data_IF_096209007303
#
_entry.id   IF_096209007303
#
_cell.length_a   1.000
_cell.length_b   1.000
_cell.length_c   1.000
_cell.angle_alpha   90.00
_cell.angle_beta   90.00
_cell.angle_gamma   90.00
#
_symmetry.space_group_name_H-M   'P 1'
#
loop_
_entity.id
_entity.type
_entity.pdbx_description
1 polymer ?
#
# COMPACT_ATOMS: atom_id res chain seq x y z
N UNK A 1 -26.90 7.51 -21.87
CA UNK A 1 -27.29 6.26 -22.12
C UNK A 1 -27.32 5.66 -20.98
N UNK A 2 -27.33 5.80 -19.14
CA UNK A 2 -27.43 4.86 -18.33
C UNK A 2 -27.99 3.62 -18.85
N UNK A 3 -26.91 2.86 -18.59
CA UNK A 3 -26.91 1.06 -18.82
C UNK A 3 -27.59 1.34 -17.17
N UNK A 4 -29.05 0.24 -16.89
CA UNK A 4 -29.27 -0.06 -16.10
C UNK A 4 -28.04 -1.11 -15.05
N UNK A 5 -27.87 -0.64 -13.79
CA UNK A 5 -26.48 -1.65 -13.08
C UNK A 5 -27.28 -3.28 -13.49
N UNK A 6 -26.26 -3.68 -13.46
CA UNK A 6 -26.48 -5.19 -13.17
C UNK A 6 -27.43 -5.26 -11.92
N UNK A 7 -26.76 -4.72 -10.51
CA UNK A 7 -27.11 -4.53 -9.31
C UNK A 7 -28.87 -4.06 -9.24
N UNK A 8 -29.15 -3.51 -10.34
CA UNK A 8 -30.83 -2.85 -10.41
C UNK A 8 -31.31 -4.02 -10.86
N UNK A 9 -30.84 -5.27 -11.82
CA UNK A 9 -31.65 -6.11 -12.01
C UNK A 9 -31.39 -7.42 -11.77
N UNK A 10 -30.65 -7.59 -11.04
CA UNK A 10 -30.28 -9.40 -10.83
C UNK A 10 -30.04 -9.02 -8.95
N UNK A 11 -30.16 -8.01 -8.32
CA UNK A 11 -30.08 -8.23 -7.27
C UNK A 11 -31.05 -6.93 -6.28
N UNK A 12 -32.12 -7.81 -5.45
CA UNK A 12 -32.85 -6.91 -4.33
C UNK A 12 -32.05 -6.37 -3.31
N UNK A 13 -31.95 -4.94 -3.25
CA UNK A 13 -31.62 -4.04 -2.14
C UNK A 13 -32.18 -4.47 -1.17
N UNK A 14 -31.58 -4.47 0.64
CA UNK A 14 -31.65 -4.94 1.38
C UNK A 14 -33.18 -3.09 2.14
N UNK A 15 -34.07 -3.84 2.89
CA UNK A 15 -34.55 -2.32 3.39
C UNK A 15 -33.70 -1.47 3.88
N UNK A 16 -34.61 0.07 4.05
CA UNK A 16 -33.54 0.76 4.71
C UNK A 16 -31.98 1.13 4.09
N UNK A 17 -31.39 0.75 3.37
CA UNK A 17 -29.67 0.62 3.28
C UNK A 17 -30.38 1.95 1.88
N UNK A 18 -29.33 2.92 2.51
CA UNK A 18 -29.18 3.87 0.93
C UNK A 18 -28.24 3.79 0.19
N UNK A 19 -29.01 3.53 -1.22
CA UNK A 19 -28.58 2.82 -2.56
C UNK A 19 -27.35 3.74 -2.94
N UNK A 20 -27.05 5.02 -2.56
CA UNK A 20 -26.11 6.06 -2.84
C UNK A 20 -25.57 6.68 -1.97
N UNK A 21 -25.03 6.15 -0.60
CA UNK A 21 -24.02 6.69 0.07
C UNK A 21 -23.45 7.51 -0.18
N UNK A 22 -23.11 8.80 0.96
CA UNK A 22 -21.91 9.69 0.33
C UNK A 22 -20.50 8.96 0.90
N UNK A 23 -20.18 8.90 -0.07
CA UNK A 23 -18.48 8.50 -0.02
C UNK A 23 -17.47 9.16 1.25
N UNK A 24 -16.28 8.22 1.28
CA UNK A 24 -15.09 8.90 2.10
C UNK A 24 -14.44 9.94 1.24
N UNK A 25 -14.31 10.05 -0.29
CA UNK A 25 -13.43 10.58 -1.38
C UNK A 25 -12.66 9.61 -1.94
N UNK A 26 -12.84 8.64 -1.58
CA UNK A 26 -11.98 7.42 -2.74
C UNK A 26 -12.89 7.32 -4.42
N UNK A 27 -12.06 7.77 -5.70
CA UNK A 27 -12.64 7.70 -6.98
C UNK A 27 -12.01 6.53 -7.53
N UNK A 28 -10.94 5.60 -7.25
CA UNK A 28 -10.88 4.71 -8.09
C UNK A 28 -9.68 3.76 -7.31
N UNK A 29 -9.40 2.72 -7.46
CA UNK A 29 -8.53 1.62 -7.34
C UNK A 29 -6.64 2.19 -8.16
N UNK A 30 -5.97 2.72 -7.09
CA UNK A 30 -4.51 2.69 -8.32
C UNK A 30 -4.26 1.65 -8.19
N UNK A 31 -3.71 0.41 -7.33
CA UNK A 31 -2.97 -0.54 -7.70
C UNK A 31 -3.43 -1.64 -6.85
N UNK A 32 -3.54 -2.95 -7.32
CA UNK A 32 -3.28 -4.21 -6.41
C UNK A 32 -2.26 -4.66 -5.98
N UNK A 33 -1.61 -5.23 -5.16
CA UNK A 33 -0.53 -5.53 -4.62
C UNK A 33 -0.81 -7.17 -4.25
N UNK A 34 0.16 -7.88 -5.18
CA UNK A 34 -0.19 -9.06 -5.30
C UNK A 34 1.47 -9.92 -4.38
N UNK A 35 1.00 -11.03 -3.39
CA UNK A 35 1.74 -12.00 -2.93
C UNK A 35 2.38 -12.96 -3.38
N UNK A 36 3.11 -13.48 -4.14
CA UNK A 36 3.44 -14.76 -4.86
C UNK A 36 4.91 -15.30 -3.68
N UNK A 37 4.58 -17.10 -4.04
CA UNK A 37 5.73 -17.81 -3.33
C UNK A 37 7.15 -17.38 -3.76
N UNK A 38 8.33 -17.65 -3.22
CA UNK A 38 9.53 -17.62 -3.38
C UNK A 38 9.73 -18.26 -4.69
N UNK A 39 10.06 -17.45 -5.65
CA UNK A 39 10.93 -18.25 -6.91
C UNK A 39 9.62 -17.96 -8.39
N UNK A 40 8.21 -17.27 -7.58
CA UNK A 40 7.50 -17.22 -8.98
C UNK A 40 6.92 -16.02 -9.13
N UNK A 41 7.85 -14.51 -8.90
CA UNK A 41 7.49 -13.56 -9.81
C UNK A 41 7.69 -13.63 -11.19
N UNK A 42 8.69 -14.48 -11.65
CA UNK A 42 9.04 -14.28 -12.87
C UNK A 42 7.67 -14.86 -14.00
N UNK A 43 7.17 -15.69 -13.12
CA UNK A 43 5.61 -16.74 -13.22
C UNK A 43 4.63 -15.73 -13.67
N UNK A 44 4.66 -15.28 -12.92
CA UNK A 44 3.43 -14.24 -12.47
C UNK A 44 3.38 -13.20 -13.23
N UNK A 45 4.71 -12.52 -13.24
CA UNK A 45 4.98 -11.41 -14.33
C UNK A 45 4.65 -12.18 -16.10
N UNK A 46 4.97 -12.94 -16.27
CA UNK A 46 5.03 -13.62 -17.55
C UNK A 46 3.51 -13.63 -17.83
N UNK A 47 2.37 -14.72 -16.75
CA UNK A 47 1.37 -14.29 -17.08
C UNK A 47 0.49 -13.34 -17.11
N UNK A 48 0.76 -11.92 -16.41
CA UNK A 48 0.29 -10.64 -16.71
C UNK A 48 0.74 -10.09 -18.43
N UNK A 49 1.94 -10.60 -18.56
CA UNK A 49 2.28 -10.02 -19.87
C UNK A 49 1.56 -10.68 -20.69
N UNK A 50 1.96 -11.90 -21.26
CA UNK A 50 1.18 -12.59 -22.42
C UNK A 50 -0.59 -12.75 -22.41
N UNK A 51 -1.16 -12.92 -20.70
CA UNK A 51 -3.02 -12.61 -21.00
C UNK A 51 -4.07 -11.55 -21.37
N UNK A 52 -2.71 -10.47 -20.63
CA UNK A 52 -3.32 -8.81 -20.32
C UNK A 52 -2.44 -7.83 -21.18
N UNK A 53 -1.32 -8.60 -22.02
CA UNK A 53 -0.25 -7.74 -22.43
C UNK A 53 0.50 -6.54 -21.65
N UNK A 54 0.22 -6.75 -20.34
CA UNK A 54 1.02 -6.31 -18.80
C UNK A 54 2.74 -5.54 -19.49
N UNK A 55 3.20 -4.76 -18.74
CA UNK A 55 4.70 -4.50 -19.31
C UNK A 55 5.20 -3.93 -17.71
N UNK A 56 6.37 -4.68 -17.12
CA UNK A 56 7.17 -4.23 -16.18
C UNK A 56 7.57 -2.99 -16.11
N UNK A 57 6.81 -1.89 -15.16
CA UNK A 57 7.41 -0.25 -15.27
C UNK A 57 8.58 -0.15 -14.56
N UNK A 58 8.85 -0.66 -13.56
CA UNK A 58 9.77 -0.43 -12.07
C UNK A 58 9.94 -2.19 -11.51
N UNK A 59 11.38 -2.02 -10.89
CA UNK A 59 11.66 -3.21 -10.42
C UNK A 59 12.23 -2.54 -9.00
N UNK A 60 12.18 -2.98 -7.78
CA UNK A 60 12.68 -2.81 -6.10
C UNK A 60 13.40 -4.06 -5.71
N UNK A 61 14.43 -4.11 -4.75
CA UNK A 61 14.70 -4.64 -3.86
C UNK A 61 15.11 -3.55 -2.59
N UNK A 62 14.03 -4.54 -1.88
CA UNK A 62 13.76 -3.73 -0.49
C UNK A 62 14.04 -4.49 0.63
N UNK A 63 15.33 -3.99 1.15
CA UNK A 63 16.02 -4.63 2.61
C UNK A 63 15.22 -3.85 4.11
N UNK A 64 14.50 -4.79 4.59
CA UNK A 64 14.54 -3.99 6.32
C UNK A 64 15.13 -4.51 7.25
N UNK A 65 15.17 -4.43 8.23
CA UNK A 65 16.53 -4.61 9.38
C UNK A 65 16.71 -6.10 9.20
N UNK A 66 15.72 -6.81 8.73
CA UNK A 66 15.67 -8.50 9.58
C UNK A 66 15.08 -9.10 8.40
N UNK A 67 14.48 -8.57 7.12
CA UNK A 67 13.86 -9.15 6.08
C UNK A 67 13.85 -8.51 4.96
N UNK A 68 13.91 -8.96 3.91
CA UNK A 68 13.74 -7.78 2.56
C UNK A 68 12.58 -8.79 1.58
N UNK A 69 12.44 -8.12 0.86
CA UNK A 69 11.65 -8.73 -0.34
C UNK A 69 12.23 -7.90 -1.66
N UNK A 70 11.75 -8.20 -3.14
CA UNK A 70 11.87 -7.86 -4.17
C UNK A 70 10.33 -7.33 -4.86
N UNK A 71 10.04 -6.65 -5.66
CA UNK A 71 8.84 -5.75 -5.90
C UNK A 71 9.08 -5.48 -7.91
N UNK A 72 8.30 -6.41 -8.07
CA UNK A 72 8.26 -5.63 -10.36
C UNK A 72 6.79 -5.54 -9.93
N UNK A 73 6.51 -3.82 -10.61
CA UNK A 73 5.61 -3.27 -10.69
C UNK A 73 5.01 -3.47 -12.25
N UNK A 74 3.89 -4.44 -12.39
CA UNK A 74 3.47 -4.81 -13.44
C UNK A 74 2.44 -3.79 -14.03
N UNK A 75 2.17 -3.00 -15.14
CA UNK A 75 1.03 -2.26 -15.59
C UNK A 75 0.25 -2.34 -17.20
N UNK A 76 -0.63 -2.27 -17.10
CA UNK A 76 -1.39 -2.45 -18.02
C UNK A 76 -1.22 -1.05 -19.08
N UNK A 77 -1.21 -1.74 -20.48
CA UNK A 77 -1.13 -0.52 -21.86
C UNK A 77 -1.50 0.84 -21.68
N UNK A 78 -2.76 0.89 -20.66
CA UNK A 78 -3.13 2.42 -20.58
C UNK A 78 -3.18 3.17 -19.50
N UNK A 79 -1.91 2.26 -18.74
CA UNK A 79 -1.49 2.93 -17.48
C UNK A 79 -2.53 2.72 -15.80
N UNK A 80 -3.61 2.42 -16.52
CA UNK A 80 -4.92 2.05 -15.23
C UNK A 80 -4.95 0.96 -14.29
N UNK A 81 -4.81 -0.18 -14.86
CA UNK A 81 -4.42 -1.29 -13.72
C UNK A 81 -2.92 -1.48 -13.81
N UNK A 82 -2.38 -1.42 -12.76
CA UNK A 82 -1.17 -1.31 -11.77
C UNK A 82 -1.42 -2.51 -10.67
N UNK A 83 -0.35 -3.68 -10.97
CA UNK A 83 -0.01 -4.98 -9.75
C UNK A 83 1.43 -5.11 -9.72
N UNK A 84 1.83 -4.20 -8.92
CA UNK A 84 3.30 -4.72 -8.29
C UNK A 84 2.95 -6.24 -7.32
N UNK A 85 4.00 -7.38 -7.98
CA UNK A 85 4.37 -8.20 -7.66
C UNK A 85 5.68 -8.47 -6.40
N UNK A 86 5.13 -8.81 -5.38
CA UNK A 86 6.20 -8.95 -4.35
C UNK A 86 6.41 -10.55 -3.91
N UNK A 87 7.68 -10.44 -3.65
CA UNK A 87 8.35 -11.97 -3.15
C UNK A 87 9.39 -11.59 -2.34
N UNK A 88 9.55 -12.34 -1.31
CA UNK A 88 10.31 -12.28 0.00
C UNK A 88 11.65 -12.97 -0.70
N UNK A 89 12.61 -11.74 -0.39
CA UNK A 89 14.18 -12.28 -0.46
C UNK A 89 15.25 -12.45 0.22
N UNK A 90 14.69 -12.36 1.42
CA UNK A 90 15.06 -12.74 2.86
C UNK A 90 15.10 -14.73 3.16
N UNK A 91 15.89 -14.97 3.40
CA UNK A 91 15.72 -16.21 4.12
C UNK A 91 14.95 -16.59 5.63
N UNK A 92 14.30 -15.62 5.77
CA UNK A 92 13.50 -15.75 6.94
C UNK A 92 12.04 -15.74 6.69
N UNK A 93 11.38 -16.39 8.00
CA UNK A 93 9.93 -15.78 7.42
C UNK A 93 9.78 -14.22 7.47
N UNK A 94 9.17 -13.40 6.70
CA UNK A 94 8.78 -12.13 6.40
C UNK A 94 7.42 -12.04 6.41
N UNK A 95 6.85 -10.72 6.40
CA UNK A 95 6.05 -10.53 6.29
C UNK A 95 4.67 -10.73 5.09
N UNK A 96 5.78 -11.43 3.53
CA UNK A 96 5.26 -11.84 2.72
C UNK A 96 4.66 -13.68 2.76
N UNK A 97 5.41 -13.93 3.40
CA UNK A 97 5.18 -15.18 4.22
C UNK A 97 4.07 -15.52 4.86
N UNK A 98 4.47 -14.52 5.93
CA UNK A 98 3.22 -14.67 7.02
C UNK A 98 1.67 -14.72 6.42
N UNK A 99 1.43 -13.65 4.79
CA UNK A 99 0.49 -13.08 4.17
C UNK A 99 0.61 -14.91 3.56
N UNK A 100 1.08 -15.43 3.16
CA UNK A 100 0.61 -16.49 2.10
C UNK A 100 0.04 -17.54 2.72
N UNK A 101 1.03 -17.73 4.28
CA UNK A 101 0.10 -18.69 5.20
C UNK A 101 -0.97 -18.68 5.76
N UNK A 102 -1.57 -17.33 6.15
CA UNK A 102 -2.50 -16.68 6.61
C UNK A 102 -3.68 -16.57 5.40
N UNK A 103 -3.25 -16.11 3.87
CA UNK A 103 -4.09 -16.67 2.81
C UNK A 103 -4.44 -17.49 2.53
N UNK A 104 -3.79 -18.41 2.82
CA UNK A 104 -3.80 -19.80 2.13
C UNK A 104 -2.99 -19.99 0.36
N UNK A 105 -2.04 -19.27 0.15
CA UNK A 105 -1.92 -19.46 -1.61
C UNK A 105 -1.48 -17.71 -1.60
N UNK A 106 -1.11 -17.53 -3.14
CA UNK A 106 -1.16 -16.31 -3.23
C UNK A 106 -1.64 -15.75 -4.03
N UNK A 107 -1.87 -14.09 -3.76
CA UNK A 107 -3.19 -13.62 -4.19
C UNK A 107 -2.68 -12.16 -3.76
N UNK A 108 -4.29 -11.26 -3.84
CA UNK A 108 -3.62 -9.43 -3.21
C UNK A 108 -3.87 -8.94 -1.83
N UNK A 109 -2.22 -8.55 -1.45
CA UNK A 109 -2.32 -8.45 -0.09
C UNK A 109 -2.74 -6.89 0.22
N UNK A 110 -3.09 -6.08 -0.51
CA UNK A 110 -3.62 -4.85 -0.47
C UNK A 110 -4.08 -4.30 -1.89
N UNK A 111 -4.90 -3.43 -1.37
CA UNK A 111 -5.80 -2.42 -2.55
C UNK A 111 -5.80 -1.29 -1.98
N UNK A 112 -4.64 -0.57 -2.88
CA UNK A 112 -4.59 0.55 -2.77
C UNK A 112 -6.22 1.76 -3.55
N UNK A 113 -6.42 2.83 -3.04
CA UNK A 113 -7.55 4.05 -3.36
C UNK A 113 -6.88 4.64 -3.15
N UNK A 114 -7.02 5.63 -4.28
CA UNK A 114 -7.17 7.13 -4.84
C UNK A 114 -8.01 7.90 -4.63
N UNK A 115 -7.46 8.76 -3.31
CA UNK A 115 -8.09 10.21 -3.52
C UNK A 115 -7.83 11.30 -3.59
N UNK A 116 -8.21 12.81 -4.05
CA UNK A 116 -7.62 13.92 -4.06
C UNK A 116 -7.46 14.88 -3.25
N UNK A 117 -8.00 14.29 -1.82
CA UNK A 117 -7.96 14.71 -0.41
C UNK A 117 -7.71 13.67 0.42
N UNK A 118 -6.66 13.14 0.66
CA UNK A 118 -6.07 12.14 1.50
C UNK A 118 -6.46 12.71 3.29
N UNK A 119 -6.18 14.05 3.75
CA UNK A 119 -6.39 14.80 4.73
C UNK A 119 -8.07 14.61 5.60
N UNK A 120 -8.81 14.87 4.64
CA UNK A 120 -10.22 15.12 4.68
C UNK A 120 -10.84 13.42 4.60
N UNK A 121 -10.31 12.64 3.24
CA UNK A 121 -10.38 10.84 3.73
C UNK A 121 -10.22 10.59 4.57
N UNK A 122 -8.84 10.43 5.49
CA UNK A 122 -8.41 9.83 6.29
C UNK A 122 -9.54 10.53 7.86
N UNK A 123 -9.44 11.65 7.86
CA UNK A 123 -10.44 11.85 9.59
C UNK A 123 -11.53 11.84 9.18
N UNK A 124 -12.67 11.35 7.73
CA UNK A 124 -13.72 10.56 7.75
C UNK A 124 -13.60 8.97 8.05
N UNK A 125 -12.58 8.32 7.25
CA UNK A 125 -12.52 7.17 7.69
C UNK A 125 -12.19 7.01 9.15
N UNK A 126 -11.28 7.56 10.13
CA UNK A 126 -11.33 7.29 11.45
C UNK A 126 -12.75 7.93 12.35
N UNK A 127 -13.24 8.65 11.81
CA UNK A 127 -14.28 8.93 12.10
C UNK A 127 -15.72 8.03 11.85
N UNK A 128 -15.55 7.57 10.98
CA UNK A 128 -16.15 5.40 10.54
C UNK A 128 -15.38 4.79 11.23
N UNK A 129 -14.90 4.47 12.02
CA UNK A 129 -14.03 4.07 12.94
C UNK A 129 -13.32 2.88 12.25
N UNK A 130 -12.68 2.83 11.05
CA UNK A 130 -11.88 2.40 10.59
C UNK A 130 -10.37 1.74 11.09
N UNK A 131 -9.91 1.10 11.51
CA UNK A 131 -8.61 0.76 11.75
C UNK A 131 -7.55 1.42 10.91
N UNK A 132 -7.01 2.07 11.71
CA UNK A 132 -5.55 2.26 10.62
C UNK A 132 -4.34 1.80 11.22
N UNK A 133 -3.45 1.60 10.69
CA UNK A 133 -2.02 1.13 10.84
C UNK A 133 -1.19 2.20 11.96
N UNK A 134 -0.68 1.63 13.01
CA UNK A 134 0.08 2.55 13.78
C UNK A 134 1.19 3.76 13.05
N UNK A 135 0.97 5.22 13.02
CA UNK A 135 1.87 5.84 12.78
C UNK A 135 2.88 5.96 13.24
N UNK A 136 4.06 6.11 12.18
CA UNK A 136 5.40 5.98 12.41
C UNK A 136 5.87 6.76 13.26
N UNK A 137 6.89 7.02 14.26
CA UNK A 137 7.57 7.33 15.07
C UNK A 137 7.68 9.03 14.93
N UNK A 138 7.45 10.25 15.85
CA UNK A 138 7.54 11.69 15.72
C UNK A 138 8.97 11.97 15.16
N UNK A 139 9.80 11.05 15.07
CA UNK A 139 10.94 11.17 14.64
C UNK A 139 11.47 11.39 12.77
N UNK A 140 10.42 10.25 12.60
CA UNK A 140 10.05 10.26 11.05
C UNK A 140 9.46 11.44 10.04
N UNK A 141 8.74 12.29 10.97
CA UNK A 141 8.21 13.84 10.23
C UNK A 141 9.28 14.80 10.36
N UNK A 142 9.82 14.73 11.71
CA UNK A 142 10.69 15.41 11.97
C UNK A 142 12.31 15.75 10.83
N UNK A 143 12.49 14.50 10.26
CA UNK A 143 13.51 14.02 9.71
C UNK A 143 12.78 14.61 7.47
N UNK A 144 11.55 14.54 7.61
CA UNK A 144 11.13 15.02 6.47
C UNK A 144 11.80 16.21 5.45
N UNK A 145 12.25 17.58 6.22
CA UNK A 145 12.87 18.64 5.85
C UNK A 145 13.74 18.06 5.03
N UNK A 146 14.57 17.06 5.84
CA UNK A 146 16.00 16.65 5.15
C UNK A 146 15.92 15.75 3.73
N UNK A 147 14.46 14.87 4.15
CA UNK A 147 14.52 14.05 2.84
C UNK A 147 13.98 14.35 1.48
N UNK A 148 13.20 15.63 2.04
CA UNK A 148 12.19 16.10 1.08
C UNK A 148 12.29 17.37 1.46
N UNK A 149 13.36 18.03 0.74
CA UNK A 149 13.42 19.74 1.22
C UNK A 149 12.16 20.51 0.39
N UNK A 150 11.56 21.62 1.08
CA UNK A 150 10.54 22.16 0.72
C UNK A 150 9.37 21.51 -0.09
N UNK A 151 8.53 20.44 0.62
CA UNK A 151 7.87 19.56 -0.05
C UNK A 151 6.43 20.29 0.36
N UNK A 152 6.25 21.35 0.98
CA UNK A 152 5.13 22.80 1.02
C UNK A 152 3.88 21.51 2.04
N UNK A 153 3.92 20.37 2.51
CA UNK A 153 3.03 19.65 3.59
C UNK A 153 3.46 20.58 4.80
N UNK A 154 2.17 20.75 5.59
CA UNK A 154 2.27 20.42 6.83
C UNK A 154 2.65 19.43 7.59
N UNK A 155 3.99 19.00 8.29
CA UNK A 155 4.44 18.20 9.05
C UNK A 155 3.74 17.79 10.41
N UNK A 156 3.16 18.67 10.94
CA UNK A 156 2.41 18.31 11.75
C UNK A 156 0.61 18.13 11.84
N UNK A 157 0.23 18.20 10.73
CA UNK A 157 -0.73 17.65 10.20
C UNK A 157 -0.62 15.96 9.58
N UNK A 158 0.62 15.76 8.97
CA UNK A 158 1.04 14.74 8.43
C UNK A 158 0.95 13.84 9.90
N UNK A 159 2.20 13.83 10.74
CA UNK A 159 1.76 13.33 11.90
C UNK A 159 0.81 12.96 12.84
N UNK A 160 -0.16 14.10 13.16
CA UNK A 160 -1.64 14.21 13.63
C UNK A 160 -2.65 12.67 13.14
N UNK A 161 -2.01 12.75 11.72
CA UNK A 161 -3.04 11.51 10.83
C UNK A 161 -1.88 10.35 10.64
N UNK A 162 -0.45 10.40 10.81
CA UNK A 162 0.07 9.11 10.52
C UNK A 162 0.16 9.09 9.22
N UNK A 163 0.32 10.28 8.63
CA UNK A 163 0.29 9.90 7.21
C UNK A 163 2.05 9.81 6.62
N UNK A 164 2.27 8.78 5.87
CA UNK A 164 3.79 8.79 4.91
C UNK A 164 3.79 9.68 3.92
N UNK A 165 4.61 10.57 3.82
CA UNK A 165 5.50 11.14 2.22
C UNK A 165 6.65 10.63 1.94
N UNK A 166 6.08 10.41 0.60
CA UNK A 166 7.26 10.30 -0.64
C UNK A 166 7.49 10.90 -1.09
N UNK A 167 8.73 11.07 -2.15
CA UNK A 167 8.15 11.68 -3.78
C UNK A 167 10.37 11.76 -4.17
N UNK A 168 9.76 13.54 -4.47
CA UNK A 168 10.62 14.12 -5.01
C UNK A 168 10.85 15.23 -5.19
N UNK A 169 11.86 16.70 -4.90
CA UNK A 169 11.78 17.65 -4.65
C UNK A 169 12.56 18.36 -5.67
N UNK A 170 13.15 17.48 -6.51
CA UNK A 170 14.52 18.05 -7.03
C UNK A 170 14.32 18.95 -7.99
N UNK A 171 15.30 20.25 -8.58
CA UNK A 171 15.05 20.85 -9.68
C UNK A 171 13.92 21.82 -9.56
N UNK A 172 13.13 22.42 -8.63
CA UNK A 172 11.90 22.82 -8.06
C UNK A 172 10.70 21.88 -8.53
N UNK A 173 10.93 20.56 -8.56
CA UNK A 173 9.94 19.71 -9.14
C UNK A 173 9.26 18.79 -7.94
N UNK A 174 7.75 19.53 -7.69
CA UNK A 174 7.64 18.70 -6.27
C UNK A 174 6.82 17.80 -6.98
N UNK A 175 7.06 16.39 -6.82
CA UNK A 175 6.28 14.88 -6.98
C UNK A 175 6.01 14.54 -5.63
N UNK A 176 4.85 14.44 -5.25
CA UNK A 176 4.89 13.61 -4.00
C UNK A 176 3.41 12.55 -3.97
N UNK A 177 3.80 11.60 -2.98
CA UNK A 177 3.06 10.98 -2.48
C UNK A 177 2.90 10.66 -1.54
N UNK A 178 1.31 10.81 -1.05
CA UNK A 178 1.03 10.88 0.37
C UNK A 178 0.05 9.07 0.67
N UNK A 179 0.69 8.42 1.83
CA UNK A 179 0.01 7.12 1.66
C UNK A 179 -0.58 7.04 3.35
N UNK A 180 -1.46 6.09 3.58
CA UNK A 180 -1.60 5.52 5.17
C UNK A 180 -2.34 4.19 4.81
N UNK A 181 -2.18 3.71 5.85
CA UNK A 181 -2.60 1.78 5.84
C UNK A 181 -3.78 1.51 6.69
N UNK A 182 -4.55 0.54 6.63
CA UNK A 182 -5.23 0.02 7.40
C UNK A 182 -4.88 -0.89 8.25
N UNK A 183 -5.25 -1.79 9.36
CA UNK A 183 -4.85 -3.03 9.75
C UNK A 183 -5.50 -4.03 9.16
N UNK A 184 -5.49 -5.14 8.75
CA UNK A 184 -5.79 -6.00 8.16
C UNK A 184 -7.62 -6.36 8.10
N UNK A 185 -8.31 -6.27 7.31
CA UNK A 185 -10.09 -6.38 7.47
C UNK A 185 -10.50 -7.34 6.93
N UNK A 186 -9.77 -8.02 6.02
CA UNK A 186 -10.52 -9.45 5.46
C UNK A 186 -9.53 -10.40 4.98
N UNK A 187 -9.11 -10.92 6.27
CA UNK A 187 -8.53 -11.91 6.67
C UNK A 187 -7.12 -10.87 6.64
N UNK A 188 -6.33 -11.63 5.86
CA UNK A 188 -4.69 -11.06 5.80
C UNK A 188 -4.94 -9.51 5.13
N UNK A 189 -6.16 -9.40 4.17
CA UNK A 189 -6.19 -8.23 3.49
C UNK A 189 -5.78 -6.88 4.32
N UNK A 190 -5.56 -5.97 4.05
CA UNK A 190 -5.65 -4.44 4.09
C UNK A 190 -6.19 -3.70 2.86
N UNK A 191 -5.97 -2.36 3.44
CA UNK A 191 -6.34 -1.30 2.23
C UNK A 191 -5.06 -0.37 2.72
N UNK A 192 -4.78 0.17 1.37
CA UNK A 192 -3.83 1.35 1.40
C UNK A 192 -4.88 2.96 0.84
N UNK A 193 -3.91 3.61 1.61
CA UNK A 193 -5.16 4.72 0.88
C UNK A 193 -4.07 6.25 0.39
N UNK A 194 -4.26 6.84 -0.88
CA UNK A 194 -2.83 7.04 -1.54
C UNK A 194 -3.69 8.91 -2.21
N UNK A 195 -2.70 9.68 -2.04
CA UNK A 195 -2.41 10.94 -2.56
C UNK A 195 -1.65 10.99 -3.45
N UNK A 196 -1.76 11.16 -4.61
CA UNK A 196 -0.73 11.91 -5.68
C UNK A 196 -0.92 13.25 -6.26
N UNK A 197 0.73 13.61 -5.87
CA UNK A 197 0.33 15.14 -6.18
C UNK A 197 1.84 14.94 -7.39
N UNK A 198 1.65 14.31 -8.22
CA UNK A 198 2.72 14.36 -9.62
C UNK A 198 3.44 13.38 -9.05
N UNK A 199 3.70 12.44 -8.15
CA UNK A 199 4.50 11.10 -8.18
C UNK A 199 3.35 10.09 -8.68
N UNK A 200 3.84 9.44 -10.23
CA UNK A 200 3.38 8.06 -10.40
C UNK A 200 4.14 6.95 -9.88
N UNK A 201 5.33 6.78 -8.98
CA UNK A 201 5.84 6.15 -8.29
C UNK A 201 4.54 4.86 -7.12
N UNK A 202 5.49 4.28 -6.33
CA UNK A 202 4.57 3.35 -5.55
C UNK A 202 5.25 4.21 -4.08
N UNK A 203 5.82 4.65 -3.63
CA UNK A 203 6.19 5.43 -3.09
C UNK A 203 7.47 4.37 -1.89
N UNK A 204 8.51 4.28 -2.87
CA UNK A 204 9.28 3.63 -2.29
C UNK A 204 10.33 3.64 -0.59
N UNK A 205 9.98 5.00 -0.29
CA UNK A 205 10.88 5.67 0.53
C UNK A 205 9.93 5.08 1.51
N UNK A 206 8.30 5.41 1.72
CA UNK A 206 7.60 5.04 2.68
C UNK A 206 7.08 3.29 2.63
N UNK A 207 7.42 2.80 1.70
CA UNK A 207 7.29 1.31 1.43
C UNK A 207 8.66 0.64 2.46
N UNK A 208 9.83 1.27 2.66
CA UNK A 208 10.81 0.84 3.67
C UNK A 208 9.84 1.34 4.96
N UNK A 209 9.38 2.63 4.99
CA UNK A 209 8.96 2.80 6.73
C UNK A 209 7.76 1.62 6.96
N UNK A 210 6.66 1.51 5.92
CA UNK A 210 5.47 0.34 6.06
C UNK A 210 6.08 -0.76 6.28
N UNK A 211 7.03 -1.31 5.31
CA UNK A 211 8.32 -2.92 6.06
C UNK A 211 8.21 -2.84 7.11
N UNK A 212 9.62 -1.95 8.31
CA UNK A 212 10.11 -1.87 9.16
C UNK A 212 8.93 -1.95 10.57
N UNK A 213 7.53 -1.43 9.76
CA UNK A 213 6.51 -1.36 10.80
C UNK A 213 5.35 -2.55 11.11
N UNK A 214 5.54 -3.47 9.73
CA UNK A 214 5.07 -4.62 10.26
C UNK A 214 5.82 -5.87 10.31
N UNK A 215 7.79 -5.50 10.42
CA UNK A 215 8.51 -6.52 10.87
C UNK A 215 8.38 -6.57 12.60
N UNK A 216 8.14 -4.98 12.97
CA UNK A 216 7.97 -4.76 14.75
C UNK A 216 6.39 -5.24 14.73
N UNK A 217 6.01 -5.13 14.29
CA UNK A 217 4.22 -5.73 14.21
C UNK A 217 4.59 -7.40 14.25
N UNK A 218 5.00 -8.04 13.88
CA UNK A 218 5.59 -9.42 14.01
C UNK A 218 6.64 -9.74 14.85
N UNK A 219 7.62 -8.89 15.45
CA UNK A 219 8.07 -8.89 16.80
C UNK A 219 7.13 -9.10 17.76
N UNK A 220 6.59 -8.02 17.89
CA UNK A 220 5.41 -7.44 18.75
C UNK A 220 4.55 -9.07 19.52
N UNK A 221 4.07 -9.43 18.07
CA UNK A 221 3.26 -10.91 18.12
C UNK A 221 4.34 -12.36 18.10
N UNK A 222 5.40 -12.37 18.07
CA UNK A 222 6.42 -13.59 18.49
C UNK A 222 6.69 -14.36 16.76
N UNK A 223 5.71 -13.61 15.71
CA UNK A 223 5.79 -14.38 14.83
C UNK A 223 7.16 -14.11 14.06
N UNK A 224 7.86 -12.93 14.12
CA UNK A 224 9.41 -13.08 13.81
C UNK A 224 9.93 -12.93 15.07
N UNK A 225 11.63 -14.07 15.23
CA UNK A 225 12.17 -14.06 16.30
C UNK A 225 13.62 -13.67 15.79
N UNK A 226 13.96 -12.69 16.68
CA UNK A 226 15.33 -11.79 16.72
C UNK A 226 16.10 -12.41 17.58
N UNK A 227 16.98 -13.09 16.84
CA UNK A 227 17.92 -13.76 18.27
C UNK A 227 18.85 -12.46 18.06
N UNK A 228 18.83 -12.22 19.64
CA UNK A 228 19.59 -11.00 20.87
C UNK A 228 21.32 -11.43 20.23
N UNK A 229 21.76 -11.96 19.81
CA UNK A 229 22.95 -12.46 19.49
C UNK A 229 23.41 -11.92 18.23
N UNK A 230 22.94 -10.96 17.51
CA UNK A 230 24.05 -10.73 16.02
C UNK A 230 24.37 -9.06 16.33
N UNK A 231 24.45 -8.35 17.38
CA UNK A 231 25.02 -7.14 17.56
C UNK A 231 26.02 -7.08 18.45
N UNK A 232 26.91 -7.56 17.54
CA UNK A 232 28.57 -7.28 18.42
C UNK A 232 29.62 -6.87 16.64
#
# INVERSE_FOLDING_TARGET
MYKRQIYDIDFEFLDGVDRRPVGHGFQVVDHLTHNVYRGRMAFWADYYERLFNFREIRYFDIKGEYTGLASKAMTAPDGMIRIPLNEESSKGAGQIEEYLMAFNGEGIQHIALLTDDIYASVDRLRAAGVPLMKAPPSTYYRMLQERLPQHGEDESALEARGLLLDGTTENGQQRLLLQIFSATMLGPVFFEFIQRKGDDGFGAGNFKALFESLERDQIERGVLKVDEGAAA
#
